data_IF_426284478744
#
_entry.id   IF_426284478744
#
_cell.length_a   1.000
_cell.length_b   1.000
_cell.length_c   1.000
_cell.angle_alpha   90.00
_cell.angle_beta   90.00
_cell.angle_gamma   90.00
#
_symmetry.space_group_name_H-M   'P 1'
#
loop_
_entity.id
_entity.type
_entity.pdbx_description
1 polymer ?
#
# COMPACT_ATOMS: atom_id res chain seq x y z
N UNK A 1 -9.81 -3.42 -17.83
CA UNK A 1 -10.18 -3.58 -19.34
C UNK A 1 -11.81 -4.64 -18.73
N UNK A 2 -11.43 -5.87 -18.52
CA UNK A 2 -12.20 -7.12 -18.14
C UNK A 2 -13.69 -6.69 -17.29
N UNK A 3 -12.74 -6.00 -15.99
CA UNK A 3 -13.99 -5.50 -15.00
C UNK A 3 -15.21 -4.29 -15.91
N UNK A 4 -14.76 -3.28 -16.29
CA UNK A 4 -15.60 -2.88 -17.39
C UNK A 4 -16.72 -3.41 -17.97
N UNK A 5 -17.22 -4.66 -18.77
CA UNK A 5 -17.66 -5.00 -18.71
C UNK A 5 -19.22 -6.17 -18.29
N UNK A 6 -18.68 -5.49 -16.87
CA UNK A 6 -19.42 -5.93 -15.39
C UNK A 6 -19.45 -7.64 -15.14
N UNK A 7 -18.41 -8.25 -15.78
CA UNK A 7 -18.84 -10.08 -15.30
C UNK A 7 -19.91 -9.88 -14.21
N UNK A 8 -20.23 -11.45 -13.90
CA UNK A 8 -20.98 -12.20 -12.75
C UNK A 8 -19.83 -12.59 -11.87
N UNK A 9 -20.94 -12.50 -10.62
CA UNK A 9 -19.64 -12.81 -9.42
C UNK A 9 -18.28 -13.58 -9.70
N UNK A 10 -18.51 -14.99 -10.19
CA UNK A 10 -17.45 -15.53 -10.49
C UNK A 10 -16.08 -14.82 -11.61
N UNK A 11 -16.42 -13.96 -12.43
CA UNK A 11 -15.39 -13.32 -13.35
C UNK A 11 -15.00 -11.60 -12.28
N UNK A 12 -15.74 -11.94 -11.21
CA UNK A 12 -14.95 -10.25 -10.32
C UNK A 12 -14.04 -11.19 -9.36
N UNK A 13 -14.44 -12.46 -8.94
CA UNK A 13 -13.94 -13.32 -8.13
C UNK A 13 -12.40 -13.79 -8.34
N UNK A 14 -11.97 -14.27 -9.81
CA UNK A 14 -11.23 -14.95 -10.25
C UNK A 14 -10.26 -13.25 -10.82
N UNK A 15 -10.86 -11.92 -10.97
CA UNK A 15 -9.88 -10.83 -10.87
C UNK A 15 -9.32 -10.65 -9.82
N UNK A 16 -10.23 -10.58 -9.04
CA UNK A 16 -9.75 -10.32 -7.59
C UNK A 16 -8.52 -11.33 -6.75
N UNK A 17 -8.58 -12.60 -7.18
CA UNK A 17 -7.57 -13.25 -6.99
C UNK A 17 -6.52 -13.42 -7.82
N UNK A 18 -6.62 -12.72 -8.84
CA UNK A 18 -5.31 -12.38 -10.05
C UNK A 18 -4.92 -10.82 -9.10
N UNK A 19 -5.19 -10.15 -9.06
CA UNK A 19 -4.77 -8.86 -8.42
C UNK A 19 -4.38 -9.43 -7.18
N UNK A 20 -4.76 -10.49 -5.99
CA UNK A 20 -4.08 -10.76 -4.50
C UNK A 20 -2.35 -11.20 -5.10
N UNK A 21 -2.80 -12.20 -5.85
CA UNK A 21 -1.20 -12.75 -6.40
C UNK A 21 -0.64 -11.65 -7.15
N UNK A 22 -0.99 -11.14 -8.03
CA UNK A 22 0.07 -9.77 -8.59
C UNK A 22 0.38 -8.65 -8.14
N UNK A 23 -0.15 -7.99 -7.03
CA UNK A 23 -0.05 -6.65 -6.39
C UNK A 23 0.73 -7.22 -4.92
N UNK A 24 0.06 -8.26 -4.01
CA UNK A 24 0.13 -8.25 -2.98
C UNK A 24 1.44 -9.15 -2.89
N UNK A 25 1.59 -10.70 -3.07
CA UNK A 25 2.11 -11.53 -3.55
C UNK A 25 3.89 -11.12 -4.50
N UNK A 26 3.38 -10.71 -5.55
CA UNK A 26 4.39 -10.62 -6.25
C UNK A 26 5.05 -9.51 -6.06
N UNK A 27 4.54 -8.28 -6.26
CA UNK A 27 4.84 -6.87 -6.51
C UNK A 27 5.35 -6.06 -5.30
N UNK A 28 4.38 -6.26 -4.07
CA UNK A 28 4.41 -5.60 -2.63
C UNK A 28 5.92 -5.74 -2.08
N UNK A 29 6.57 -7.71 -1.80
CA UNK A 29 7.81 -7.87 -1.12
C UNK A 29 8.61 -7.31 -1.91
N UNK A 30 9.13 -7.04 -3.83
CA UNK A 30 10.19 -6.37 -3.94
C UNK A 30 10.10 -5.25 -4.07
N UNK A 31 9.15 -4.82 -3.98
CA UNK A 31 8.89 -3.34 -3.20
C UNK A 31 9.35 -2.74 -2.34
N UNK A 32 8.98 -3.60 -1.08
CA UNK A 32 9.56 -3.30 0.28
C UNK A 32 10.95 -3.78 0.24
N UNK A 33 11.73 -4.63 -0.61
CA UNK A 33 13.02 -4.73 -0.71
C UNK A 33 13.44 -3.66 -0.69
N UNK A 34 13.18 -3.27 -2.10
CA UNK A 34 13.84 -2.05 -2.76
C UNK A 34 13.93 -0.58 -1.88
N UNK A 35 12.84 -0.32 -1.38
CA UNK A 35 12.84 0.87 -0.48
C UNK A 35 14.26 0.28 0.53
N UNK A 36 14.24 -0.56 1.12
CA UNK A 36 15.16 -0.84 2.06
C UNK A 36 16.51 -0.99 2.05
N UNK A 37 17.05 -1.12 0.58
CA UNK A 37 18.10 -0.88 0.12
C UNK A 37 18.67 0.78 0.10
N UNK A 38 17.64 1.60 -0.01
CA UNK A 38 17.93 2.71 -0.59
C UNK A 38 19.09 3.46 0.84
N UNK A 39 18.83 2.82 1.98
CA UNK A 39 19.76 3.55 2.94
C UNK A 39 19.87 2.46 4.57
N UNK A 40 20.63 2.89 5.54
CA UNK A 40 20.58 2.31 6.45
C UNK A 40 19.67 1.55 6.85
N UNK A 41 20.20 1.15 8.12
CA UNK A 41 19.27 -0.03 9.35
C UNK A 41 18.61 1.24 9.81
N UNK A 42 19.48 2.40 10.20
CA UNK A 42 19.47 3.89 11.03
C UNK A 42 18.49 4.59 10.45
N UNK A 43 17.82 4.58 9.34
CA UNK A 43 17.16 5.54 8.57
C UNK A 43 15.92 4.56 8.11
N UNK A 44 15.66 3.47 8.12
CA UNK A 44 14.61 2.97 7.89
C UNK A 44 13.00 3.33 7.59
N UNK A 45 13.02 3.88 8.94
CA UNK A 45 11.44 4.46 9.89
C UNK A 45 11.23 6.04 8.65
N UNK A 46 12.33 6.51 8.39
CA UNK A 46 12.51 7.92 7.36
C UNK A 46 11.76 7.59 6.00
N UNK A 47 12.65 6.29 5.43
CA UNK A 47 12.33 5.87 4.41
C UNK A 47 11.13 5.62 4.09
N UNK A 48 10.95 4.24 4.81
CA UNK A 48 9.47 3.84 4.92
C UNK A 48 8.32 5.01 5.03
N UNK A 49 8.55 5.65 6.14
CA UNK A 49 7.37 7.08 5.97
C UNK A 49 7.19 7.85 4.71
N UNK A 50 8.86 8.50 4.44
CA UNK A 50 8.79 8.83 2.81
C UNK A 50 7.81 8.17 1.42
N UNK A 51 8.06 7.09 1.97
CA UNK A 51 7.50 6.14 0.83
C UNK A 51 6.17 6.24 1.18
N UNK A 52 4.99 5.83 2.13
CA UNK A 52 4.24 6.14 2.24
C UNK A 52 3.68 7.54 1.82
N UNK A 53 4.31 8.50 2.62
CA UNK A 53 3.64 9.41 1.93
C UNK A 53 3.59 9.82 0.79
N UNK A 54 4.69 9.74 -0.45
CA UNK A 54 4.53 9.86 -2.07
C UNK A 54 3.78 8.93 -2.15
N UNK A 55 3.53 7.63 -1.95
CA UNK A 55 2.68 6.78 -2.34
C UNK A 55 0.65 7.46 -1.94
N UNK A 56 0.88 8.28 -1.02
CA UNK A 56 -0.37 8.54 -0.06
C UNK A 56 -0.51 10.12 -1.17
N UNK A 57 0.12 10.53 -1.56
CA UNK A 57 -0.05 11.78 -2.54
C UNK A 57 -0.85 11.33 -3.97
N UNK A 58 0.07 10.38 -4.42
CA UNK A 58 -0.31 9.84 -6.05
C UNK A 58 -1.91 9.26 -5.84
N UNK A 59 -1.82 8.19 -5.02
CA UNK A 59 -3.24 7.64 -4.50
C UNK A 59 -4.07 8.49 -4.29
N UNK A 60 -3.74 10.03 -3.50
CA UNK A 60 -5.19 10.70 -3.44
C UNK A 60 -5.05 11.20 -4.77
N UNK A 61 -4.26 12.06 -5.65
CA UNK A 61 -4.94 12.62 -6.75
C UNK A 61 -5.26 11.84 -7.40
N UNK A 62 -4.89 10.31 -7.87
CA UNK A 62 -5.65 9.36 -8.75
C UNK A 62 -6.80 9.25 -8.19
N UNK A 63 -7.32 9.16 -6.56
CA UNK A 63 -8.72 8.85 -6.34
C UNK A 63 -9.29 9.53 -6.29
N UNK A 64 -9.25 11.16 -6.26
CA UNK A 64 -10.02 12.32 -6.70
C UNK A 64 -10.20 12.42 -8.08
N UNK A 65 -9.61 12.35 -8.95
CA UNK A 65 -9.60 11.99 -10.31
C UNK A 65 -10.71 11.31 -10.42
N UNK A 66 -10.43 9.77 -10.19
CA UNK A 66 -11.38 9.05 -10.57
C UNK A 66 -12.91 9.34 -9.81
N UNK A 67 -12.74 9.69 -8.98
CA UNK A 67 -14.38 10.08 -8.13
C UNK A 67 -14.97 11.65 -9.29
N UNK A 68 -14.11 12.81 -9.45
CA UNK A 68 -14.17 13.64 -10.47
C UNK A 68 -14.83 12.50 -11.53
N UNK A 69 -14.17 12.06 -12.38
CA UNK A 69 -15.12 11.25 -13.51
C UNK A 69 -16.09 10.41 -13.40
N UNK A 70 -16.16 9.84 -12.09
CA UNK A 70 -17.60 9.53 -11.58
C UNK A 70 -18.49 10.64 -11.51
N UNK A 71 -18.18 10.96 -11.17
CA UNK A 71 -19.32 12.47 -10.76
C UNK A 71 -19.66 12.99 -12.11
N UNK A 72 -18.56 13.14 -12.91
CA UNK A 72 -18.90 13.77 -14.10
C UNK A 72 -20.15 13.44 -15.36
N UNK A 73 -19.94 11.89 -15.10
CA UNK A 73 -21.02 10.56 -15.79
C UNK A 73 -22.00 10.64 -14.94
N UNK A 74 -22.36 11.45 -14.48
CA UNK A 74 -23.78 11.52 -13.70
C UNK A 74 -23.60 10.20 -12.59
N UNK A 75 -22.54 9.80 -12.50
CA UNK A 75 -22.83 8.52 -10.93
C UNK A 75 -23.53 7.34 -12.04
N UNK A 76 -23.51 5.90 -11.02
CA UNK A 76 -24.35 5.30 -11.61
C UNK A 76 -23.25 4.30 -12.31
N UNK A 77 -23.57 3.54 -13.45
CA UNK A 77 -23.08 2.41 -14.34
C UNK A 77 -22.45 2.59 -15.18
N UNK A 78 -22.51 3.76 -15.77
CA UNK A 78 -21.77 4.45 -16.56
C UNK A 78 -20.37 5.38 -15.61
N UNK A 79 -20.78 6.48 -14.85
CA UNK A 79 -19.78 6.48 -13.66
C UNK A 79 -18.72 5.69 -13.57
N UNK A 80 -19.16 4.63 -12.79
CA UNK A 80 -18.36 3.39 -12.50
C UNK A 80 -17.39 3.04 -13.38
N UNK A 81 -17.99 2.30 -14.66
CA UNK A 81 -17.12 1.92 -16.01
C UNK A 81 -16.18 3.00 -16.25
N UNK A 82 -16.54 4.09 -16.20
CA UNK A 82 -15.67 5.35 -16.93
C UNK A 82 -14.28 5.37 -15.82
N UNK A 83 -14.55 5.46 -14.64
CA UNK A 83 -13.77 5.21 -13.28
C UNK A 83 -12.43 3.72 -13.39
N UNK A 84 -12.98 2.62 -13.35
CA UNK A 84 -12.39 1.09 -14.09
C UNK A 84 -11.47 1.53 -14.77
N UNK A 85 -12.07 2.49 -16.38
CA UNK A 85 -11.27 2.46 -17.58
C UNK A 85 -9.78 3.60 -17.46
N UNK A 86 -10.14 4.64 -16.17
CA UNK A 86 -9.34 5.55 -15.91
C UNK A 86 -8.28 5.02 -15.34
N UNK A 87 -8.62 3.91 -13.98
CA UNK A 87 -7.53 3.19 -13.69
C UNK A 87 -6.67 2.58 -14.78
N UNK A 88 -7.08 1.67 -15.55
CA UNK A 88 -7.09 0.72 -16.71
C UNK A 88 -6.09 1.57 -17.17
N UNK A 89 -6.25 2.71 -17.75
CA UNK A 89 -5.30 3.19 -18.56
C UNK A 89 -3.96 4.03 -17.93
N UNK A 90 -4.13 4.67 -16.62
CA UNK A 90 -2.98 4.85 -15.95
C UNK A 90 -2.26 3.63 -15.77
N UNK A 91 -2.41 2.05 -15.22
CA UNK A 91 -1.83 1.26 -15.10
C UNK A 91 -1.08 0.95 -16.31
N UNK A 92 -1.73 0.87 -17.56
CA UNK A 92 -1.13 0.53 -18.46
C UNK A 92 0.04 1.98 -19.19
N UNK A 93 -0.23 3.27 -19.09
CA UNK A 93 0.89 4.22 -19.04
C UNK A 93 2.16 3.55 -18.08
N UNK A 94 1.95 3.47 -16.75
CA UNK A 94 3.07 3.19 -15.95
C UNK A 94 3.60 1.97 -16.58
N UNK A 95 2.71 1.25 -16.81
CA UNK A 95 3.52 -0.46 -17.27
C UNK A 95 4.48 0.20 -18.93
N UNK A 96 3.97 0.82 -19.30
CA UNK A 96 4.56 1.36 -20.74
C UNK A 96 6.06 2.23 -20.53
N UNK A 97 5.73 2.81 -19.64
CA UNK A 97 6.72 4.24 -19.04
C UNK A 97 7.98 3.26 -17.84
N UNK A 98 7.86 2.21 -17.65
CA UNK A 98 8.52 1.40 -16.64
C UNK A 98 9.27 0.39 -17.61
N UNK A 99 8.67 -0.36 -18.81
CA UNK A 99 9.13 -1.04 -19.52
C UNK A 99 10.23 -0.26 -20.27
N UNK A 100 10.05 1.27 -20.66
CA UNK A 100 11.14 1.50 -21.16
C UNK A 100 12.32 2.25 -20.43
N UNK A 101 11.96 2.69 -18.82
CA UNK A 101 12.88 3.43 -18.30
C UNK A 101 14.17 2.04 -17.89
N UNK A 102 13.33 1.01 -17.79
CA UNK A 102 14.06 -0.14 -17.20
C UNK A 102 14.95 -0.95 -18.36
N UNK A 103 14.60 -0.96 -19.63
CA UNK A 103 15.30 -1.06 -21.10
C UNK A 103 16.44 -0.51 -21.30
N UNK A 104 15.84 1.04 -20.82
CA UNK A 104 17.08 2.24 -20.93
C UNK A 104 18.43 2.12 -20.24
N UNK A 105 17.99 1.54 -18.63
CA UNK A 105 18.80 1.39 -17.37
C UNK A 105 20.23 0.10 -17.76
N UNK A 106 19.19 -0.73 -18.34
CA UNK A 106 19.99 -1.64 -18.72
C UNK A 106 21.57 -1.74 -19.89
N UNK A 107 21.03 -0.93 -20.79
CA UNK A 107 21.84 -0.39 -21.60
C UNK A 107 23.26 0.78 -20.84
N UNK A 108 22.89 1.25 -19.99
CA UNK A 108 24.04 2.17 -19.06
C UNK A 108 24.51 0.84 -18.15
N UNK A 109 24.15 0.54 -17.65
CA UNK A 109 25.18 -0.84 -16.31
C UNK A 109 25.55 -1.84 -17.00
N UNK A 110 25.86 -1.74 -18.73
CA UNK A 110 27.55 -2.20 -18.54
C UNK A 110 28.87 -1.82 -18.22
N UNK A 111 28.72 -1.41 -16.91
CA UNK A 111 29.96 -1.02 -16.50
C UNK A 111 29.84 -2.14 -15.27
N UNK A 112 30.57 -3.26 -15.13
CA UNK A 112 31.11 -4.03 -14.10
C UNK A 112 30.48 -4.12 -12.54
N UNK A 113 31.30 -3.09 -12.31
CA UNK A 113 31.50 -2.23 -10.96
C UNK A 113 30.46 -1.80 -10.53
N UNK A 114 29.69 -1.42 -10.99
CA UNK A 114 28.38 -1.07 -10.59
C UNK A 114 27.13 -1.76 -10.43
N UNK A 115 26.85 -2.85 -11.19
CA UNK A 115 26.37 -4.63 -11.13
C UNK A 115 26.53 -4.81 -9.58
N UNK A 116 28.24 -4.94 -9.56
CA UNK A 116 28.64 -5.86 -8.52
C UNK A 116 28.95 -5.43 -7.19
N UNK A 117 29.26 -3.94 -7.14
CA UNK A 117 29.09 -3.22 -6.00
C UNK A 117 27.77 -3.73 -5.43
N UNK A 118 26.52 -3.09 -6.47
CA UNK A 118 24.71 -3.40 -5.73
C UNK A 118 24.36 -4.65 -5.45
N UNK A 119 25.38 -5.96 -5.97
CA UNK A 119 24.73 -7.53 -5.64
C UNK A 119 25.51 -7.62 -4.58
N UNK A 120 26.75 -7.68 -4.28
CA UNK A 120 27.94 -7.38 -3.22
C UNK A 120 27.29 -7.01 -1.68
N UNK A 121 26.60 -5.65 -2.19
CA UNK A 121 25.95 -5.60 -0.90
C UNK A 121 24.61 -6.08 -0.67
N UNK A 122 23.88 -6.71 -1.38
CA UNK A 122 22.76 -7.43 -1.42
C UNK A 122 23.00 -9.07 -1.18
N UNK A 123 24.15 -9.79 -1.25
CA UNK A 123 24.73 -11.04 -0.70
C UNK A 123 25.14 -10.51 0.47
N UNK A 124 25.89 -9.37 0.55
CA UNK A 124 26.68 -9.47 2.03
C UNK A 124 25.39 -9.48 3.69
N UNK A 125 24.34 -9.09 2.96
CA UNK A 125 23.21 -8.98 3.69
C UNK A 125 22.12 -9.94 3.63
N UNK A 126 22.45 -10.78 2.62
CA UNK A 126 21.55 -11.68 2.33
C UNK A 126 21.73 -13.39 2.66
N UNK A 127 22.68 -12.96 3.81
CA UNK A 127 22.62 -14.50 3.84
C UNK A 127 21.08 -15.33 3.89
N UNK A 128 21.04 -15.89 2.85
CA UNK A 128 19.79 -16.91 2.60
C UNK A 128 19.40 -17.60 3.54
N UNK A 129 18.63 -17.48 4.52
CA UNK A 129 18.04 -18.42 5.42
C UNK A 129 17.44 -19.40 4.87
N UNK A 130 17.95 -20.50 4.92
CA UNK A 130 17.20 -21.92 4.51
C UNK A 130 15.55 -21.43 5.16
N UNK A 131 14.79 -21.61 4.09
CA UNK A 131 13.29 -21.37 4.17
C UNK A 131 12.76 -22.19 5.29
N UNK A 132 12.79 -22.83 5.62
CA UNK A 132 13.08 -23.94 7.47
C UNK A 132 13.23 -23.25 8.71
N UNK A 133 13.98 -22.35 8.31
CA UNK A 133 15.01 -21.71 9.79
C UNK A 133 14.25 -20.37 9.95
N UNK A 134 13.81 -19.84 9.21
CA UNK A 134 12.33 -18.61 9.15
C UNK A 134 11.34 -19.03 9.44
N UNK A 135 10.57 -20.29 9.15
CA UNK A 135 9.44 -20.59 9.41
C UNK A 135 9.60 -21.08 10.97
N UNK A 136 10.89 -21.68 11.78
CA UNK A 136 10.85 -21.83 13.22
C UNK A 136 11.35 -20.73 14.28
N UNK A 137 11.11 -19.63 13.16
CA UNK A 137 12.00 -18.08 13.96
C UNK A 137 10.27 -17.35 14.43
N UNK A 138 10.48 -18.33 16.11
CA UNK A 138 9.19 -16.94 16.59
C UNK A 138 9.12 -15.66 16.61
N UNK A 139 9.99 -14.97 16.42
CA UNK A 139 10.13 -13.25 16.47
C UNK A 139 9.43 -13.73 14.87
N UNK A 140 9.62 -14.11 13.61
CA UNK A 140 8.64 -14.09 12.62
C UNK A 140 6.96 -13.97 12.75
N UNK A 141 6.76 -15.15 13.11
CA UNK A 141 5.38 -15.79 13.91
C UNK A 141 4.74 -14.04 14.46
N UNK A 142 5.60 -13.61 15.41
CA UNK A 142 4.98 -12.79 16.76
C UNK A 142 5.04 -11.41 15.76
N UNK A 143 6.03 -10.93 14.68
CA UNK A 143 5.75 -10.06 13.77
C UNK A 143 4.14 -10.10 12.72
N UNK A 144 4.51 -11.37 12.00
CA UNK A 144 3.27 -11.69 10.98
C UNK A 144 2.24 -11.54 11.80
N UNK A 145 1.80 -11.78 13.04
CA UNK A 145 0.53 -12.00 13.91
C UNK A 145 0.46 -10.24 14.22
N UNK A 146 1.48 -9.92 14.89
CA UNK A 146 1.01 -8.26 14.36
C UNK A 146 0.77 -7.59 13.53
N UNK A 147 1.70 -7.81 12.61
CA UNK A 147 0.88 -7.64 11.13
C UNK A 147 -0.81 -7.48 10.86
N UNK A 148 -1.00 -9.07 10.82
CA UNK A 148 -2.19 -9.30 10.60
C UNK A 148 -3.57 -8.86 11.91
N UNK A 149 -2.96 -8.49 13.14
CA UNK A 149 -4.12 -7.77 13.81
C UNK A 149 -3.65 -6.60 13.24
N UNK A 150 -2.65 -5.13 12.84
CA UNK A 150 -3.30 -4.16 12.25
C UNK A 150 -4.05 -4.38 10.87
N UNK A 151 -3.82 -5.28 10.31
CA UNK A 151 -4.71 -5.24 9.48
C UNK A 151 -5.83 -5.92 9.19
N UNK A 152 -6.78 -6.76 9.94
CA UNK A 152 -7.54 -6.91 10.71
C UNK A 152 -8.83 -5.92 11.45
N UNK A 153 -7.80 -4.82 11.86
CA UNK A 153 -9.02 -3.88 12.48
C UNK A 153 -8.62 -2.29 11.41
N UNK A 154 -7.88 -2.32 10.14
CA UNK A 154 -7.86 -1.38 9.24
C UNK A 154 -8.83 -1.73 7.98
N UNK A 155 -8.74 -3.31 7.65
CA UNK A 155 -9.96 -4.25 6.82
C UNK A 155 -11.39 -3.54 7.78
N UNK A 156 -11.39 -3.79 9.07
CA UNK A 156 -12.87 -3.21 9.63
C UNK A 156 -13.22 -1.93 9.15
N UNK A 157 -12.38 -1.09 9.52
CA UNK A 157 -12.53 0.35 9.58
C UNK A 157 -13.37 0.63 7.67
N UNK A 158 -12.98 -0.01 6.76
CA UNK A 158 -13.67 -0.37 5.38
C UNK A 158 -15.24 -0.22 5.37
N UNK A 159 -15.58 -1.10 6.33
CA UNK A 159 -17.22 -1.04 6.55
C UNK A 159 -17.46 -0.07 7.16
N UNK A 160 -17.59 0.74 7.36
CA UNK A 160 -17.63 2.71 7.77
C UNK A 160 -17.95 3.23 6.32
N UNK A 161 -17.57 3.18 5.56
CA UNK A 161 -18.05 3.44 3.73
C UNK A 161 -19.73 3.19 3.65
N UNK A 162 -19.62 2.10 3.92
CA UNK A 162 -21.06 1.54 3.23
C UNK A 162 -22.34 1.53 4.62
N UNK A 163 -21.90 1.72 5.61
CA UNK A 163 -22.44 2.13 6.85
C UNK A 163 -23.16 3.93 6.81
N UNK A 164 -22.10 4.50 6.58
CA UNK A 164 -22.28 6.08 5.93
C UNK A 164 -23.32 5.85 5.09
N UNK A 165 -22.86 5.50 4.07
CA UNK A 165 -24.35 5.20 2.95
C UNK A 165 -26.04 4.82 3.00
N UNK A 166 -25.79 3.79 3.97
CA UNK A 166 -27.11 3.03 4.17
C UNK A 166 -27.57 3.32 5.32
N UNK A 167 -27.10 3.77 6.28
CA UNK A 167 -27.65 4.68 7.45
C UNK A 167 -27.96 5.49 7.51
N UNK A 168 -26.73 6.39 7.02
CA UNK A 168 -26.82 7.87 7.42
C UNK A 168 -27.40 8.80 6.18
N UNK A 169 -27.78 7.99 4.75
CA UNK A 169 -28.29 7.93 3.69
C UNK A 169 -27.34 9.22 2.76
N UNK A 170 -25.86 9.17 3.02
CA UNK A 170 -24.93 10.02 2.66
C UNK A 170 -25.00 9.73 1.40
N UNK A 171 -24.89 11.32 0.66
CA UNK A 171 -24.51 11.28 -1.23
C UNK A 171 -23.39 10.51 -0.92
N UNK A 172 -22.99 9.65 -2.93
CA UNK A 172 -22.25 9.03 -2.53
C UNK A 172 -21.01 9.24 -2.61
N UNK A 173 -20.84 10.66 -3.32
CA UNK A 173 -19.49 11.54 -3.84
C UNK A 173 -19.04 11.87 -2.55
N UNK A 174 -19.67 12.33 -1.46
CA UNK A 174 -19.11 12.36 -0.03
C UNK A 174 -18.68 11.20 0.83
N UNK A 175 -19.28 10.32 0.35
CA UNK A 175 -18.81 9.03 1.04
C UNK A 175 -17.80 8.78 0.99
N UNK A 176 -17.25 8.56 -0.81
CA UNK A 176 -15.98 8.54 -1.11
C UNK A 176 -15.12 9.60 -0.92
N UNK A 177 -15.25 10.78 -0.49
CA UNK A 177 -14.18 11.78 -0.56
C UNK A 177 -13.91 11.57 1.10
N UNK A 178 -14.98 10.71 1.90
CA UNK A 178 -14.35 10.83 3.12
C UNK A 178 -13.14 9.23 2.99
N UNK A 179 -13.72 8.50 2.11
CA UNK A 179 -12.87 7.23 2.32
C UNK A 179 -11.54 8.04 1.61
N UNK A 180 -11.85 8.33 0.80
CA UNK A 180 -10.39 8.74 0.22
C UNK A 180 -9.35 9.59 1.27
N UNK A 181 -9.93 10.81 1.46
CA UNK A 181 -9.19 10.96 2.92
C UNK A 181 -8.64 9.83 4.24
N UNK A 182 -9.55 9.31 4.58
CA UNK A 182 -9.56 8.33 5.37
C UNK A 182 -8.22 7.61 4.93
N UNK A 183 -8.31 6.48 3.64
CA UNK A 183 -7.61 6.11 3.40
C UNK A 183 -5.99 6.23 2.38
N UNK A 184 -6.33 7.59 2.31
CA UNK A 184 -4.91 8.11 1.45
C UNK A 184 -4.30 9.30 2.26
N UNK A 185 -5.04 10.48 2.36
CA UNK A 185 -4.43 11.51 2.75
C UNK A 185 -4.26 11.41 4.23
N UNK A 186 -4.51 10.65 5.21
CA UNK A 186 -3.68 10.45 6.36
C UNK A 186 -2.44 9.88 6.63
N UNK A 187 -2.20 9.17 5.45
CA UNK A 187 -1.02 8.29 4.83
C UNK A 187 0.07 9.64 5.01
N UNK A 188 -0.37 10.87 3.86
CA UNK A 188 0.74 11.56 3.71
C UNK A 188 1.47 12.10 4.83
N UNK A 189 0.71 12.49 5.94
CA UNK A 189 0.81 13.21 7.39
C UNK A 189 1.37 12.28 8.27
N UNK A 190 0.34 11.02 8.07
CA UNK A 190 1.08 9.74 9.03
C UNK A 190 2.10 9.55 9.07
N UNK A 191 3.09 8.85 7.87
CA UNK A 191 3.85 8.32 7.58
C UNK A 191 5.27 8.75 7.83
N UNK A 192 5.40 10.45 7.59
CA UNK A 192 6.32 11.38 8.18
C UNK A 192 6.79 11.30 9.58
N UNK A 193 5.57 11.46 10.12
CA UNK A 193 5.03 11.77 11.64
C UNK A 193 5.50 9.92 12.17
N UNK A 194 5.33 8.94 12.00
CA UNK A 194 5.71 7.80 12.55
C UNK A 194 7.10 7.52 12.36
N UNK A 195 7.07 7.42 10.74
CA UNK A 195 9.03 7.34 10.84
C UNK A 195 10.12 8.15 11.90
N UNK A 196 9.48 9.54 11.82
CA UNK A 196 10.55 10.05 12.66
C UNK A 196 9.72 9.59 14.36
N UNK A 197 9.12 9.41 14.42
CA UNK A 197 8.62 9.26 16.44
C UNK A 197 9.23 7.92 16.13
N UNK A 198 9.14 6.81 15.68
CA UNK A 198 9.71 5.67 15.41
C UNK A 198 11.69 5.76 15.62
N UNK A 199 12.25 6.29 14.92
CA UNK A 199 13.49 6.50 14.48
C UNK A 199 14.34 7.73 15.60
N UNK A 200 13.55 9.01 15.66
CA UNK A 200 14.13 10.02 16.79
C UNK A 200 13.63 9.63 18.24
N UNK A 201 12.21 9.83 18.39
CA UNK A 201 11.92 9.59 20.01
C UNK A 201 11.94 8.15 20.95
N UNK A 202 11.73 7.08 19.91
CA UNK A 202 11.63 5.93 20.68
C UNK A 202 13.04 5.31 20.32
N UNK A 203 13.14 5.62 19.30
CA UNK A 203 14.39 4.88 18.98
C UNK A 203 14.43 3.72 18.66
N UNK A 204 13.47 2.66 18.81
CA UNK A 204 13.20 1.58 18.56
C UNK A 204 11.82 1.24 18.19
N UNK A 205 11.60 0.18 16.88
CA UNK A 205 10.86 -0.10 16.21
C UNK A 205 9.62 -0.71 17.45
N UNK A 206 9.93 -1.85 18.17
CA UNK A 206 9.11 -2.74 19.00
C UNK A 206 8.51 -1.94 20.05
N UNK A 207 9.12 -0.40 20.29
CA UNK A 207 8.17 0.19 21.45
C UNK A 207 7.29 0.93 20.57
N UNK A 208 7.90 1.24 19.07
CA UNK A 208 6.48 2.56 18.59
C UNK A 208 5.60 1.43 18.51
N UNK A 209 5.60 0.28 18.19
CA UNK A 209 4.35 -0.89 16.99
C UNK A 209 4.03 -1.09 19.12
N UNK A 210 4.25 -1.06 20.03
CA UNK A 210 3.51 -1.18 21.24
C UNK A 210 3.00 -0.27 21.68
N UNK A 211 3.17 1.15 21.83
CA UNK A 211 2.48 2.46 21.69
C UNK A 211 1.29 2.51 20.55
N UNK A 212 1.26 2.62 19.70
CA UNK A 212 0.74 2.21 18.61
C UNK A 212 -0.56 1.10 18.90
N UNK A 213 -0.24 0.08 18.91
CA UNK A 213 -1.74 -0.73 19.26
C UNK A 213 -1.80 -0.37 20.60
N UNK A 214 -1.55 0.51 21.82
CA UNK A 214 -2.70 0.65 23.03
C UNK A 214 -3.44 1.88 22.24
N UNK A 215 -3.19 2.62 21.72
CA UNK A 215 -3.81 3.85 21.26
C UNK A 215 -4.82 3.27 20.16
N UNK A 216 -4.66 2.59 19.47
CA UNK A 216 -5.60 2.12 18.65
C UNK A 216 -6.43 1.19 19.25
N UNK A 217 -6.33 0.48 20.18
CA UNK A 217 -7.13 -0.18 20.96
C UNK A 217 -8.06 0.74 21.96
N UNK A 218 -7.27 1.44 22.72
CA UNK A 218 -8.37 2.59 23.50
C UNK A 218 -9.21 3.33 22.35
N UNK A 219 -8.79 4.14 21.05
CA UNK A 219 -9.69 4.75 19.98
C UNK A 219 -11.24 3.75 19.81
N UNK A 220 -10.24 2.24 19.58
CA UNK A 220 -11.82 1.13 19.23
C UNK A 220 -12.79 1.03 20.37
N UNK A 221 -11.96 1.27 21.53
CA UNK A 221 -13.24 0.73 22.62
C UNK A 221 -13.71 1.99 22.70
N UNK A 222 -13.74 3.22 22.51
CA UNK A 222 -14.02 4.58 22.65
C UNK A 222 -15.19 4.70 21.23
N UNK A 223 -15.26 4.13 20.47
CA UNK A 223 -15.92 3.77 19.10
C UNK A 223 -17.17 3.16 19.40
N UNK A 224 -16.85 1.64 20.24
CA UNK A 224 -17.69 0.69 20.53
C UNK A 224 -18.86 1.03 21.54
N UNK A 225 -18.76 2.29 22.35
CA UNK A 225 -19.59 2.52 23.27
C UNK A 225 -20.23 3.81 23.06
#
# INVERSE_FOLDING_TARGET
IYLSTMPGYWGILFVWALFGVTCDMLNWPVLLKSVSLLGDNSQQGRLFGFFETGRGVVDTIIAFSALAIFAWFGGGYLGFKAGILFYASIAILVGVVLFFAMKNNSSEDENPASAEATEEKAEKKAENPKLGSVLKNKTVWLIAFSIFCVYAVYCGLTFFIPFLSNIYALPIALVGAYGIINQYCLKMVGGPIGGLIADKVLKSPSKYLFYTFIISTIMLGILIV
#
